data_IF_889672223197
#
_entry.id   IF_889672223197
#
_cell.length_a   1.000
_cell.length_b   1.000
_cell.length_c   1.000
_cell.angle_alpha   90.00
_cell.angle_beta   90.00
_cell.angle_gamma   90.00
#
_symmetry.space_group_name_H-M   'P 1'
#
loop_
_entity.id
_entity.type
_entity.pdbx_description
1 polymer ?
#
# COMPACT_ATOMS: atom_id res chain seq x y z
N UNK A 1 13.20 8.01 -23.48
CA UNK A 1 12.61 7.88 -22.32
C UNK A 1 11.31 8.34 -22.41
N UNK A 2 9.82 7.70 -22.29
CA UNK A 2 8.62 8.44 -22.21
C UNK A 2 7.86 7.85 -21.14
N UNK A 3 7.18 9.19 -20.85
CA UNK A 3 5.99 8.60 -19.50
C UNK A 3 4.56 7.74 -20.60
N UNK A 4 4.40 6.78 -19.93
CA UNK A 4 3.26 6.40 -20.85
C UNK A 4 1.98 6.16 -20.05
N UNK A 5 1.97 6.28 -18.86
CA UNK A 5 1.02 6.73 -17.58
C UNK A 5 1.28 7.30 -16.54
N UNK A 6 0.22 8.12 -15.92
CA UNK A 6 0.94 8.61 -14.46
C UNK A 6 -0.52 8.56 -13.72
N UNK A 7 -0.44 7.05 -13.05
CA UNK A 7 -1.55 7.07 -12.21
C UNK A 7 -1.46 8.31 -10.29
N UNK A 8 -2.30 8.34 -9.91
CA UNK A 8 -2.46 9.18 -8.83
C UNK A 8 -2.82 8.27 -7.77
N UNK A 9 -2.71 7.63 -6.60
CA UNK A 9 -3.13 6.73 -5.91
C UNK A 9 -3.52 7.09 -4.48
N UNK A 10 -4.40 8.76 -4.81
CA UNK A 10 -4.85 9.34 -4.18
C UNK A 10 -4.84 9.52 -2.74
N UNK A 11 -5.90 8.67 -1.94
CA UNK A 11 -6.67 7.90 -0.67
C UNK A 11 -5.58 6.72 -0.57
N UNK A 12 -5.31 5.72 -1.32
CA UNK A 12 -5.49 4.48 -1.53
C UNK A 12 -4.23 4.47 -0.10
N UNK A 13 -3.14 4.91 -0.11
CA UNK A 13 -2.48 4.86 1.04
C UNK A 13 -2.42 5.26 2.35
N UNK A 14 -3.55 6.48 2.89
CA UNK A 14 -4.45 7.00 3.67
C UNK A 14 -4.97 5.53 4.18
N UNK A 15 -5.47 4.79 3.76
CA UNK A 15 -6.38 3.58 3.99
C UNK A 15 -5.34 2.50 4.32
N UNK A 16 -4.24 1.85 3.46
CA UNK A 16 -3.21 1.40 3.52
C UNK A 16 -2.80 1.59 5.64
N UNK A 17 -2.70 2.58 5.56
CA UNK A 17 -1.71 2.97 6.84
C UNK A 17 -2.74 2.67 7.63
N UNK A 18 -4.08 3.40 7.75
CA UNK A 18 -5.11 2.48 8.33
C UNK A 18 -5.44 1.22 8.63
N UNK A 19 -5.37 0.49 7.77
CA UNK A 19 -5.55 -1.30 7.85
C UNK A 19 -3.85 -1.45 8.76
N UNK A 20 -2.84 -0.68 8.95
CA UNK A 20 -1.63 -1.54 9.48
C UNK A 20 -2.25 -0.86 10.61
N UNK A 21 -2.09 0.36 10.98
CA UNK A 21 -2.72 0.97 12.24
C UNK A 21 -3.89 0.18 12.89
N UNK A 22 -4.57 -0.55 12.86
CA UNK A 22 -5.64 -1.41 13.35
C UNK A 22 -5.53 -2.43 13.55
N UNK A 23 -4.67 -3.01 12.68
CA UNK A 23 -3.42 -4.65 12.90
C UNK A 23 -2.51 -4.12 13.80
N UNK A 24 -1.61 -3.07 13.97
CA UNK A 24 -1.26 -2.77 15.31
C UNK A 24 -1.66 -3.02 16.40
N UNK A 25 -2.65 -2.08 16.57
CA UNK A 25 -3.59 -2.11 17.68
C UNK A 25 -3.84 -3.28 18.02
N UNK A 26 -4.59 -4.13 17.17
CA UNK A 26 -4.85 -5.95 17.49
C UNK A 26 -4.07 -6.68 18.33
N UNK A 27 -2.70 -5.99 17.43
CA UNK A 27 -1.59 -7.39 17.96
C UNK A 27 -0.74 -6.17 19.04
N UNK A 28 -0.70 -4.95 19.21
CA UNK A 28 0.30 -4.52 20.58
C UNK A 28 0.79 -5.07 21.12
N UNK A 29 0.40 -6.03 21.99
CA UNK A 29 1.04 -6.70 22.52
C UNK A 29 1.97 -7.36 22.55
N UNK A 30 1.71 -7.93 21.28
CA UNK A 30 2.78 -9.31 20.64
C UNK A 30 3.95 -7.91 20.10
N UNK A 31 3.56 -7.01 19.59
CA UNK A 31 4.95 -5.92 19.09
C UNK A 31 5.43 -5.39 20.26
N UNK A 32 4.91 -5.43 21.71
CA UNK A 32 5.66 -4.71 22.63
C UNK A 32 6.85 -5.63 23.30
N UNK A 33 6.05 -7.49 23.20
CA UNK A 33 7.15 -8.02 23.69
C UNK A 33 7.82 -8.28 23.13
N UNK A 34 8.01 -8.14 21.52
CA UNK A 34 9.04 -8.34 20.42
C UNK A 34 9.95 -7.18 20.51
N UNK A 35 9.61 -6.00 20.81
CA UNK A 35 10.33 -4.70 21.11
C UNK A 35 10.69 -4.13 22.19
N UNK A 36 9.76 -3.27 22.35
CA UNK A 36 9.42 -2.60 23.75
C UNK A 36 8.15 -1.47 23.74
N UNK A 37 8.08 -0.64 24.60
CA UNK A 37 7.11 0.07 24.57
C UNK A 37 7.26 1.37 23.87
N UNK A 38 8.54 1.57 23.62
CA UNK A 38 9.43 2.79 23.47
C UNK A 38 8.77 3.27 21.65
N UNK A 39 9.33 1.45 21.10
CA UNK A 39 9.11 1.10 19.91
C UNK A 39 7.58 1.56 19.00
N UNK A 40 7.02 0.84 20.28
CA UNK A 40 5.57 0.33 19.93
C UNK A 40 4.64 1.92 19.86
N UNK A 41 4.62 3.25 20.83
CA UNK A 41 4.59 4.36 20.76
C UNK A 41 4.79 5.14 19.77
N UNK A 42 6.42 5.17 19.36
CA UNK A 42 7.40 5.90 18.12
C UNK A 42 6.36 5.28 16.56
N UNK A 43 6.14 3.88 16.90
CA UNK A 43 5.67 3.12 15.38
C UNK A 43 3.84 4.00 15.45
N UNK A 44 3.20 3.80 16.26
CA UNK A 44 2.07 4.35 16.40
C UNK A 44 1.51 5.95 16.12
N UNK A 45 2.92 6.84 16.63
CA UNK A 45 2.61 7.69 15.98
C UNK A 45 3.38 8.29 14.66
N UNK A 46 4.14 7.19 13.87
CA UNK A 46 4.31 7.24 12.25
C UNK A 46 3.43 7.12 11.71
N UNK A 47 2.60 5.68 11.97
CA UNK A 47 1.67 5.17 11.54
C UNK A 47 0.49 5.97 11.39
N UNK A 48 0.01 6.91 12.63
CA UNK A 48 -1.10 7.77 12.90
C UNK A 48 -0.46 9.32 11.78
N UNK A 49 0.66 9.68 11.84
CA UNK A 49 0.77 11.23 11.54
C UNK A 49 1.15 11.18 9.91
N UNK A 50 1.69 10.11 9.44
CA UNK A 50 1.61 9.47 7.94
C UNK A 50 0.14 9.18 7.65
N UNK A 51 -0.63 8.64 8.00
CA UNK A 51 -2.21 8.78 7.61
C UNK A 51 -3.26 10.12 7.65
N UNK A 52 -2.52 10.63 8.38
CA UNK A 52 -3.01 12.56 8.26
C UNK A 52 -2.19 13.05 7.42
N UNK A 53 -0.91 12.76 7.33
CA UNK A 53 -0.69 13.23 5.96
C UNK A 53 -1.28 12.58 4.67
N UNK A 54 -1.22 11.60 4.18
CA UNK A 54 -2.25 11.57 3.17
C UNK A 54 -3.78 11.73 2.88
N UNK A 55 -3.83 11.98 4.18
CA UNK A 55 -5.72 11.70 4.19
C UNK A 55 -6.29 13.63 3.96
N UNK A 56 -5.63 14.18 4.93
CA UNK A 56 -5.49 15.64 5.28
C UNK A 56 -4.88 16.73 4.78
N UNK A 57 -3.74 16.16 4.13
CA UNK A 57 -2.50 16.87 3.74
C UNK A 57 -2.12 16.82 2.28
N UNK A 58 -1.35 17.45 1.67
CA UNK A 58 -0.78 17.36 0.30
C UNK A 58 -0.19 15.65 0.21
N UNK A 59 -0.44 14.74 0.44
CA UNK A 59 0.23 13.41 0.72
C UNK A 59 -0.26 12.59 -0.90
N UNK A 60 0.43 12.33 -1.51
CA UNK A 60 0.43 11.45 -2.56
C UNK A 60 1.54 10.35 -3.25
N UNK A 61 0.75 9.39 -3.54
CA UNK A 61 1.53 8.08 -4.42
C UNK A 61 1.23 8.15 -5.32
N UNK A 62 2.33 8.47 -6.50
CA UNK A 62 1.98 8.27 -7.97
C UNK A 62 2.65 6.82 -8.62
N UNK A 63 1.96 5.75 -9.64
CA UNK A 63 2.23 4.99 -9.90
C UNK A 63 2.59 5.54 -11.36
N UNK A 64 3.93 5.14 -12.05
CA UNK A 64 4.69 5.85 -13.49
C UNK A 64 4.58 4.65 -13.98
N UNK A 65 4.29 4.47 -15.47
CA UNK A 65 4.72 3.46 -16.44
C UNK A 65 5.42 4.22 -17.62
N UNK A 66 6.83 3.79 -17.79
CA UNK A 66 7.86 4.47 -18.20
C UNK A 66 8.09 3.29 -19.30
N UNK A 67 8.43 4.01 -20.47
CA UNK A 67 9.01 3.24 -21.47
C UNK A 67 10.68 3.47 -22.53
N UNK A 68 10.72 2.81 -23.36
CA UNK A 68 11.81 3.78 -24.11
C UNK A 68 11.10 3.75 -25.46
N UNK A 69 10.49 3.08 -25.70
CA UNK A 69 9.68 3.22 -27.27
C UNK A 69 8.23 3.67 -27.03
N UNK A 70 7.86 4.91 -27.43
CA UNK A 70 6.67 5.51 -27.28
C UNK A 70 5.01 4.08 -28.17
N UNK A 71 5.61 3.60 -29.05
CA UNK A 71 4.90 2.19 -29.15
C UNK A 71 4.40 0.96 -28.65
N UNK A 72 5.57 1.22 -27.32
CA UNK A 72 5.57 0.10 -26.39
C UNK A 72 4.59 -0.74 -25.48
N UNK A 73 3.18 0.21 -25.57
CA UNK A 73 2.00 0.07 -25.26
C UNK A 73 0.95 0.60 -25.53
N UNK A 74 -0.22 0.11 -25.77
CA UNK A 74 -1.58 -0.07 -26.52
C UNK A 74 -1.93 1.65 -26.07
N UNK A 75 -2.33 2.43 -27.32
CA UNK A 75 -3.08 3.92 -27.09
C UNK A 75 -3.91 3.55 -26.20
N UNK A 76 -4.75 2.79 -26.07
CA UNK A 76 -5.89 3.01 -24.20
C UNK A 76 -5.44 1.44 -23.45
N UNK A 77 -5.92 2.16 -22.27
CA UNK A 77 -5.75 1.57 -21.01
C UNK A 77 -6.15 0.30 -20.79
N UNK A 78 -6.70 -0.22 -21.36
CA UNK A 78 -7.62 -1.49 -21.47
C UNK A 78 -6.78 -2.62 -20.54
N UNK A 79 -5.08 -2.36 -21.44
CA UNK A 79 -4.59 -3.55 -20.57
C UNK A 79 -4.32 -3.44 -19.10
N UNK A 80 -4.34 -2.65 -18.56
CA UNK A 80 -4.38 -2.35 -17.24
C UNK A 80 -5.53 -2.65 -16.46
N UNK A 81 -6.86 -2.64 -17.09
CA UNK A 81 -8.02 -3.19 -16.30
C UNK A 81 -8.68 -4.24 -17.12
N UNK A 82 -8.05 -4.98 -18.02
CA UNK A 82 -8.97 -6.12 -18.65
C UNK A 82 -7.99 -7.77 -17.99
N UNK A 83 -8.96 -8.22 -17.90
CA UNK A 83 -8.62 -9.50 -16.76
C UNK A 83 -8.82 -9.34 -15.31
N UNK A 84 -9.63 -9.04 -14.59
CA UNK A 84 -10.24 -9.27 -13.06
C UNK A 84 -9.43 -10.40 -12.54
N UNK A 85 -8.18 -11.05 -12.79
CA UNK A 85 -7.31 -11.53 -11.91
C UNK A 85 -8.30 -12.22 -10.45
N UNK A 86 -9.13 -12.68 -10.63
CA UNK A 86 -9.98 -13.38 -9.37
C UNK A 86 -8.33 -13.37 -7.99
N UNK A 87 -8.98 -13.26 -6.99
CA UNK A 87 -7.81 -12.95 -5.76
C UNK A 87 -7.57 -14.21 -6.04
N UNK A 88 -6.30 -14.65 -5.68
CA UNK A 88 -5.86 -15.92 -5.43
C UNK A 88 -5.95 -16.49 -4.08
N UNK A 89 -6.85 -16.66 -3.48
CA UNK A 89 -6.85 -17.24 -2.04
C UNK A 89 -5.48 -17.68 -1.61
N UNK A 90 -4.63 -17.35 -2.00
CA UNK A 90 -3.01 -18.13 -1.68
C UNK A 90 -2.77 -16.83 -0.71
N UNK A 91 -3.18 -17.31 0.72
CA UNK A 91 -2.96 -16.63 1.76
C UNK A 91 -3.41 -17.28 3.17
N UNK A 92 -4.48 -18.02 3.29
CA UNK A 92 -5.29 -18.68 4.05
C UNK A 92 -4.85 -20.48 4.26
N UNK A 93 -3.84 -20.86 3.18
CA UNK A 93 -3.60 -22.20 2.80
C UNK A 93 -1.94 -22.61 3.53
N UNK A 94 -0.68 -21.14 3.82
CA UNK A 94 0.44 -21.18 4.06
C UNK A 94 0.29 -20.93 5.43
N UNK A 95 -0.67 -20.90 6.52
CA UNK A 95 -0.51 -20.88 8.06
C UNK A 95 -1.51 -22.10 8.68
N UNK A 96 -1.33 -23.09 7.88
CA UNK A 96 -1.93 -24.45 8.70
C UNK A 96 -1.01 -25.69 8.36
N UNK A 97 0.60 -25.43 7.96
CA UNK A 97 1.65 -26.31 7.89
C UNK A 97 2.76 -25.72 8.56
N UNK A 98 2.45 -25.02 9.88
CA UNK A 98 3.51 -24.83 11.06
C UNK A 98 3.09 -24.91 12.59
#
# INVERSE_FOLDING_TARGET
MWVADLETLRLHYAWTLRCWCERLYASREKARALHDERFCRMWEICLIATELFFSRQDGSVFQGQLTRDRHAVPVTRDHMYGQQARPAAAGAAARAAE
#
